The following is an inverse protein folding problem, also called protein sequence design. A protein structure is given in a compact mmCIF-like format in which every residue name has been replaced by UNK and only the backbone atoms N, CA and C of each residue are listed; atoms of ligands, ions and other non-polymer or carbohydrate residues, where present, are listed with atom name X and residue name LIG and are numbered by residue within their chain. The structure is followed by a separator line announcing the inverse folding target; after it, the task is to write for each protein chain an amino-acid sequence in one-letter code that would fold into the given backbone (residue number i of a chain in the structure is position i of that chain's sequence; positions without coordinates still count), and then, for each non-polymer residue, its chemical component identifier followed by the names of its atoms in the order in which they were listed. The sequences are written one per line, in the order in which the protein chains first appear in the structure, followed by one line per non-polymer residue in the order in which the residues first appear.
data_IF_105913690071
#
_entry.id   IF_105913690071
#
_cell.length_a   1.000
_cell.length_b   1.000
_cell.length_c   1.000
_cell.angle_alpha   90.00
_cell.angle_beta   90.00
_cell.angle_gamma   90.00
#
_symmetry.space_group_name_H-M   'P 1'
#
loop_
_entity.id
_entity.type
_entity.pdbx_description
1 polymer ?
#
# COMPACT_ATOMS: atom_id res chain seq x y z
N UNK A 1 61.72 -20.84 -3.64
CA UNK A 1 61.42 -20.13 -2.58
C UNK A 1 60.15 -18.73 -3.34
N UNK A 2 59.25 -19.45 -3.82
CA UNK A 2 58.08 -19.09 -4.44
C UNK A 2 56.77 -19.24 -3.85
N UNK A 3 56.29 -19.70 -2.65
CA UNK A 3 55.29 -20.51 -2.21
C UNK A 3 54.60 -19.47 -0.85
N UNK A 4 55.15 -18.86 -0.44
CA UNK A 4 54.60 -17.53 0.69
C UNK A 4 54.07 -16.58 0.23
N UNK A 5 53.58 -16.09 -0.76
CA UNK A 5 53.01 -14.91 -1.47
C UNK A 5 51.52 -14.96 -1.83
N UNK A 6 51.12 -15.93 -1.83
CA UNK A 6 49.59 -15.83 -2.21
C UNK A 6 48.94 -16.18 -0.86
N UNK A 7 49.36 -16.63 0.14
CA UNK A 7 48.18 -16.76 1.34
C UNK A 7 47.55 -15.27 1.98
N UNK A 8 48.06 -14.63 1.61
CA UNK A 8 48.04 -12.71 2.47
C UNK A 8 47.28 -11.87 1.75
N UNK A 9 46.88 -12.21 0.58
CA UNK A 9 45.93 -11.55 -0.16
C UNK A 9 44.64 -11.25 0.58
N UNK A 10 44.06 -12.02 1.02
CA UNK A 10 42.46 -12.44 1.06
C UNK A 10 42.23 -12.36 2.35
N UNK A 11 42.19 -11.71 3.35
CA UNK A 11 42.14 -11.13 4.83
C UNK A 11 42.36 -9.81 5.05
N UNK A 12 42.20 -9.11 4.33
CA UNK A 12 41.83 -7.59 4.57
C UNK A 12 40.50 -7.25 4.16
N UNK A 13 39.34 -7.74 4.40
CA UNK A 13 37.63 -7.49 4.68
C UNK A 13 37.74 -6.26 5.76
N UNK A 14 38.13 -4.90 5.54
CA UNK A 14 37.79 -4.05 6.53
C UNK A 14 36.69 -4.56 7.29
N UNK A 15 36.92 -4.96 8.59
CA UNK A 15 35.34 -5.18 9.37
C UNK A 15 35.11 -4.02 9.60
N UNK A 16 34.32 -3.25 9.08
CA UNK A 16 33.18 -2.02 8.89
C UNK A 16 32.89 -2.17 10.27
N UNK A 17 33.10 -1.55 10.92
CA UNK A 17 32.49 -1.17 12.69
C UNK A 17 30.64 -1.25 12.71
N UNK A 18 30.20 -1.77 12.99
CA UNK A 18 28.67 -2.00 13.50
C UNK A 18 28.13 -0.30 13.57
N UNK A 19 26.91 0.09 13.42
CA UNK A 19 26.71 1.39 13.46
C UNK A 19 25.13 1.05 14.24
N UNK A 20 25.17 2.31 15.27
CA UNK A 20 23.94 1.77 16.19
C UNK A 20 22.98 2.71 15.28
N UNK A 21 21.95 1.78 15.54
CA UNK A 21 20.19 2.55 15.05
C UNK A 21 19.66 3.35 16.21
N UNK A 22 19.89 4.65 15.91
CA UNK A 22 19.08 5.91 16.64
C UNK A 22 17.72 5.58 17.13
N UNK A 23 16.93 5.11 16.31
CA UNK A 23 15.42 4.55 16.72
C UNK A 23 15.33 3.32 17.72
N UNK A 24 15.90 2.02 17.12
CA UNK A 24 16.31 1.28 17.52
C UNK A 24 17.08 0.64 18.64
N UNK A 25 18.12 1.47 18.77
CA UNK A 25 19.56 1.12 19.77
C UNK A 25 20.28 0.05 19.37
N UNK A 26 19.89 -0.81 17.91
CA UNK A 26 20.87 -1.70 18.31
C UNK A 26 22.00 -1.70 17.45
N UNK A 27 23.16 -2.61 17.73
CA UNK A 27 24.14 -2.73 17.03
C UNK A 27 24.04 -3.57 15.60
N UNK A 28 23.85 -2.63 14.84
CA UNK A 28 24.26 -3.40 13.62
C UNK A 28 24.85 -3.44 12.10
N UNK A 29 24.90 -4.35 11.17
CA UNK A 29 25.63 -3.96 10.04
C UNK A 29 25.60 -2.76 9.40
N UNK A 30 27.06 -1.83 8.80
CA UNK A 30 26.40 -0.85 7.81
C UNK A 30 26.00 -1.05 7.04
N UNK A 31 25.97 -2.56 5.99
CA UNK A 31 24.91 -2.77 5.21
C UNK A 31 23.43 -2.72 5.54
N UNK A 32 23.35 -2.81 6.67
CA UNK A 32 21.94 -2.70 6.93
C UNK A 32 21.48 -1.12 7.34
N UNK A 33 22.02 -0.06 6.60
CA UNK A 33 21.58 1.60 6.80
C UNK A 33 21.77 1.54 5.21
N UNK A 34 21.14 2.77 4.98
CA UNK A 34 21.24 2.99 3.75
C UNK A 34 22.25 4.44 3.18
N UNK A 35 23.21 4.47 2.97
CA UNK A 35 23.83 5.38 2.75
C UNK A 35 24.54 6.20 4.36
N UNK A 36 24.21 7.44 4.19
CA UNK A 36 24.40 7.87 5.08
C UNK A 36 23.65 7.98 7.03
N UNK A 37 22.49 7.31 6.10
CA UNK A 37 20.77 7.56 7.47
C UNK A 37 21.72 6.78 8.96
N UNK A 38 20.87 7.82 10.02
CA UNK A 38 21.26 7.13 11.50
C UNK A 38 20.28 6.22 11.87
N UNK A 39 19.37 5.76 11.02
CA UNK A 39 18.36 4.66 11.22
C UNK A 39 18.47 3.49 10.18
N UNK A 40 18.34 2.60 10.57
CA UNK A 40 18.63 1.13 9.95
C UNK A 40 17.27 1.10 8.86
N UNK A 41 17.39 0.16 8.06
CA UNK A 41 16.21 0.16 6.97
C UNK A 41 14.89 -0.26 7.78
N UNK A 42 14.83 -1.24 8.47
CA UNK A 42 13.60 -1.41 9.06
C UNK A 42 12.89 -0.28 9.69
N UNK A 43 13.70 0.75 10.52
CA UNK A 43 13.09 1.65 11.52
C UNK A 43 13.12 2.84 9.76
N UNK A 44 13.66 2.94 9.39
CA UNK A 44 13.26 4.02 8.34
C UNK A 44 12.23 3.76 7.07
N UNK A 45 11.82 2.38 6.99
CA UNK A 45 10.25 2.10 6.09
C UNK A 45 9.70 2.59 7.18
N UNK A 46 9.63 1.69 8.73
CA UNK A 46 8.70 2.58 9.74
C UNK A 46 7.94 3.61 9.74
N UNK A 47 9.52 4.81 10.04
CA UNK A 47 8.63 6.00 9.82
C UNK A 47 8.70 6.22 8.12
N UNK A 48 9.05 5.80 7.02
CA UNK A 48 7.94 6.53 5.77
C UNK A 48 7.06 5.65 5.88
N UNK A 49 6.19 4.70 6.36
CA UNK A 49 4.69 4.38 6.85
C UNK A 49 4.42 4.94 7.41
N UNK A 50 4.47 5.43 8.76
CA UNK A 50 4.09 6.36 9.62
C UNK A 50 3.42 7.71 8.86
N UNK A 51 4.67 8.19 7.89
CA UNK A 51 4.58 9.30 7.07
C UNK A 51 3.67 9.55 6.19
N UNK A 52 3.54 8.36 5.32
CA UNK A 52 2.58 7.88 4.33
C UNK A 52 1.26 7.72 4.34
N UNK A 53 0.90 7.16 6.15
CA UNK A 53 -0.51 6.90 6.77
C UNK A 53 -0.83 7.96 7.67
N UNK A 54 -0.31 9.24 7.68
CA UNK A 54 -0.47 10.60 8.99
C UNK A 54 -1.69 10.96 8.73
N UNK A 55 -2.54 10.27 7.63
CA UNK A 55 -4.00 11.22 7.52
C UNK A 55 -4.32 10.45 6.20
N UNK A 56 -5.93 10.77 6.11
CA UNK A 56 -6.51 9.60 5.29
C UNK A 56 -6.21 10.06 3.37
N UNK A 57 -5.96 11.85 3.57
CA UNK A 57 -5.20 12.59 2.12
C UNK A 57 -3.91 12.26 1.84
N UNK A 58 -2.72 11.84 2.65
CA UNK A 58 -1.87 11.14 2.72
C UNK A 58 -1.40 9.77 2.08
N UNK A 59 -2.32 9.13 2.67
CA UNK A 59 -2.67 7.58 2.20
C UNK A 59 -3.39 7.47 1.08
N UNK A 60 -4.41 8.35 0.35
CA UNK A 60 -4.83 8.54 -0.71
C UNK A 60 -4.05 8.65 -1.76
N UNK A 61 -3.31 9.62 -1.98
CA UNK A 61 -2.18 9.65 -2.32
C UNK A 61 -1.27 8.84 -2.82
N UNK A 62 -0.71 8.25 -1.98
CA UNK A 62 -0.33 7.00 -2.12
C UNK A 62 -0.65 5.86 -2.78
N UNK A 63 -1.89 5.57 -2.68
CA UNK A 63 -2.79 5.10 -3.59
C UNK A 63 -2.54 5.34 -5.01
N UNK A 64 -2.90 6.72 -5.28
CA UNK A 64 -2.71 7.16 -6.44
C UNK A 64 -1.43 6.74 -7.14
N UNK A 65 -1.03 6.99 -6.45
CA UNK A 65 0.64 6.76 -7.15
C UNK A 65 0.81 5.48 -7.62
N UNK A 66 0.37 4.91 -6.61
CA UNK A 66 0.73 3.54 -7.12
C UNK A 66 -0.13 2.68 -8.32
N UNK A 67 -1.13 3.48 -8.12
CA UNK A 67 -2.34 2.97 -8.90
C UNK A 67 -1.80 3.79 -10.82
N UNK A 68 -1.45 5.07 -10.61
CA UNK A 68 -0.87 5.97 -11.77
C UNK A 68 0.23 5.17 -12.58
N UNK A 69 0.94 4.74 -11.44
CA UNK A 69 2.32 4.02 -11.72
C UNK A 69 1.89 2.85 -12.70
N UNK A 70 0.97 1.89 -12.47
CA UNK A 70 0.62 0.66 -12.33
C UNK A 70 0.10 0.67 -14.06
N UNK A 71 -1.12 2.20 -14.12
CA UNK A 71 -1.70 1.97 -15.24
C UNK A 71 -0.92 2.65 -16.38
N UNK A 72 -0.03 3.65 -16.23
CA UNK A 72 0.90 3.98 -16.89
C UNK A 72 1.94 2.91 -17.69
N UNK A 73 2.08 1.89 -17.21
CA UNK A 73 2.93 0.73 -17.76
C UNK A 73 1.84 0.00 -18.98
N UNK A 74 0.42 0.12 -18.58
CA UNK A 74 -0.66 -0.59 -20.06
C UNK A 74 -0.53 0.33 -21.10
N UNK A 75 0.12 -0.23 -22.34
CA UNK A 75 0.19 0.69 -23.36
C UNK A 75 -1.77 1.05 -23.66
N UNK A 76 -1.74 2.47 -24.28
CA UNK A 76 -3.29 2.96 -24.40
C UNK A 76 -3.84 3.31 -23.28
N UNK A 77 -3.63 2.96 -21.83
CA UNK A 77 -4.77 3.92 -21.16
C UNK A 77 -4.06 4.83 -20.84
N UNK A 78 -5.20 5.71 -20.56
CA UNK A 78 -5.07 7.20 -20.21
C UNK A 78 -5.46 7.12 -18.27
N UNK A 79 -5.22 7.78 -17.76
CA UNK A 79 -5.01 8.32 -16.55
C UNK A 79 -5.47 9.62 -15.91
N UNK A 80 -6.95 10.15 -16.19
CA UNK A 80 -7.10 11.19 -15.75
C UNK A 80 -7.69 11.30 -13.59
N UNK A 81 -7.58 10.55 -13.00
CA UNK A 81 -7.90 10.85 -11.90
C UNK A 81 -6.36 11.74 -11.03
N UNK A 82 -7.07 12.40 -10.66
CA UNK A 82 -6.38 13.28 -9.51
C UNK A 82 -6.48 12.98 -8.19
N UNK A 83 -5.21 13.05 -7.67
CA UNK A 83 -5.33 13.20 -5.85
C UNK A 83 -6.08 14.43 -5.31
N UNK A 84 -6.98 15.31 -5.57
CA UNK A 84 -7.65 15.87 -4.96
C UNK A 84 -9.10 15.28 -5.27
N UNK A 85 -9.13 14.82 -6.70
CA UNK A 85 -10.63 14.33 -6.56
C UNK A 85 -10.64 12.92 -5.83
N UNK A 86 -9.88 12.33 -5.66
CA UNK A 86 -9.77 11.37 -4.71
C UNK A 86 -9.90 11.76 -3.21
N UNK A 87 -9.31 12.66 -2.66
CA UNK A 87 -9.81 13.70 -1.27
C UNK A 87 -11.09 14.37 -1.19
N UNK A 88 -11.57 15.04 -2.84
CA UNK A 88 -12.94 15.20 -2.00
C UNK A 88 -13.69 14.18 -2.38
N UNK A 89 -14.00 12.97 -3.07
CA UNK A 89 -14.78 12.10 -2.43
C UNK A 89 -14.25 11.12 -1.41
N UNK A 90 -13.33 11.59 -0.61
CA UNK A 90 -13.46 11.04 0.62
C UNK A 90 -14.32 11.62 1.71
N UNK A 91 -13.85 13.02 1.71
CA UNK A 91 -14.53 13.99 2.29
C UNK A 91 -16.37 13.73 1.70
N UNK A 92 -16.83 14.10 0.30
CA UNK A 92 -17.93 13.41 0.05
C UNK A 92 -18.83 12.16 0.97
N UNK A 93 -17.97 11.28 0.73
CA UNK A 93 -17.97 9.71 1.31
C UNK A 93 -17.99 9.65 3.19
N UNK A 94 -17.76 11.17 3.44
CA UNK A 94 -17.24 11.20 4.87
C UNK A 94 -16.24 9.68 6.05
N UNK A 95 -15.47 9.76 4.86
CA UNK A 95 -14.78 8.50 5.22
C UNK A 95 -15.29 7.33 5.48
N UNK A 96 -16.69 7.02 4.78
CA UNK A 96 -17.80 5.49 4.95
C UNK A 96 -17.32 4.90 3.47
N UNK A 97 -16.76 3.60 3.14
CA UNK A 97 -17.02 2.71 2.01
C UNK A 97 -18.27 3.06 1.59
N UNK A 98 -18.50 3.01 0.10
CA UNK A 98 -19.35 3.46 -1.03
C UNK A 98 -20.88 1.70 -0.69
N UNK A 99 -20.40 0.97 -0.76
CA UNK A 99 -21.02 -0.20 -0.72
C UNK A 99 -21.29 -0.62 0.57
N UNK A 100 -20.49 -0.59 1.55
CA UNK A 100 -20.87 -1.44 2.74
C UNK A 100 -21.03 -0.25 4.42
N UNK A 101 -21.05 0.71 3.62
CA UNK A 101 -21.18 2.09 4.74
C UNK A 101 -20.01 1.99 5.90
N UNK A 102 -19.29 0.86 5.96
CA UNK A 102 -18.56 0.91 6.75
C UNK A 102 -17.65 1.90 7.18
N UNK A 103 -16.96 2.56 8.33
CA UNK A 103 -15.91 3.38 8.43
C UNK A 103 -14.68 3.29 8.01
N UNK A 104 -13.87 3.62 6.99
CA UNK A 104 -12.61 3.44 6.52
C UNK A 104 -11.34 3.51 6.95
N UNK A 105 -10.18 2.80 7.36
CA UNK A 105 -9.46 2.99 7.94
C UNK A 105 -8.03 3.56 6.74
N UNK A 106 -6.61 3.96 6.96
CA UNK A 106 -5.79 4.36 6.21
C UNK A 106 -4.46 4.27 6.75
N UNK A 107 -4.03 2.30 7.47
CA UNK A 107 -3.34 2.18 7.83
C UNK A 107 -1.89 1.77 6.51
N UNK A 108 -1.21 1.87 7.01
CA UNK A 108 0.32 1.40 6.13
C UNK A 108 1.70 1.19 6.90
N UNK A 109 1.82 -0.56 6.55
CA UNK A 109 2.91 -1.23 7.41
C UNK A 109 2.03 -2.53 8.34
N UNK A 110 2.72 -3.28 8.35
CA UNK A 110 2.05 -5.00 8.45
C UNK A 110 1.01 -5.45 7.61
N UNK A 111 0.46 -6.19 8.40
CA UNK A 111 -0.78 -6.54 7.46
C UNK A 111 -1.94 -5.36 6.90
N UNK A 112 -2.27 -5.48 5.85
CA UNK A 112 -3.48 -4.65 5.23
C UNK A 112 -4.71 -4.96 6.05
N UNK A 113 -5.19 -4.52 6.81
CA UNK A 113 -6.28 -3.96 7.98
C UNK A 113 -7.58 -4.09 6.24
N UNK A 114 -8.73 -5.23 6.74
CA UNK A 114 -10.16 -5.27 6.46
C UNK A 114 -10.61 -4.10 5.20
N UNK A 115 -10.64 -2.75 6.77
CA UNK A 115 -11.25 -1.33 6.54
C UNK A 115 -10.40 -0.76 5.52
N UNK A 116 -8.92 -0.80 5.16
CA UNK A 116 -8.48 0.49 4.49
C UNK A 116 -8.97 0.42 3.62
N UNK A 117 -8.74 1.93 3.27
CA UNK A 117 -9.51 2.88 1.68
C UNK A 117 -8.79 2.14 0.57
N UNK A 118 -9.34 1.60 -0.18
CA UNK A 118 -9.36 1.43 -1.75
C UNK A 118 -10.05 2.02 -2.84
N UNK A 119 -8.93 2.22 -3.58
CA UNK A 119 -9.85 3.01 -5.15
C UNK A 119 -10.90 2.14 -5.64
N UNK A 120 -12.11 2.18 -6.06
CA UNK A 120 -12.64 1.29 -7.08
C UNK A 120 -13.36 1.48 -8.29
N UNK A 121 -13.50 1.05 -8.86
CA UNK A 121 -14.08 1.22 -9.98
C UNK A 121 -15.83 0.75 -10.31
N UNK A 122 -16.55 1.70 -10.41
CA UNK A 122 -17.77 1.32 -10.06
C UNK A 122 -18.51 0.09 -11.10
N UNK A 123 -18.16 0.95 -12.52
CA UNK A 123 -18.03 -0.32 -13.86
C UNK A 123 -16.61 -0.41 -13.92
N UNK A 124 -16.37 -1.99 -13.78
CA UNK A 124 -15.03 -2.46 -13.46
C UNK A 124 -14.68 -2.69 -15.50
N UNK A 125 -15.68 -2.36 -16.24
CA UNK A 125 -15.10 -2.45 -18.01
C UNK A 125 -14.65 -0.63 -18.37
N UNK A 126 -14.97 0.20 -17.30
CA UNK A 126 -14.49 1.71 -17.72
C UNK A 126 -13.55 1.87 -16.34
N UNK A 127 -12.65 2.76 -17.22
CA UNK A 127 -11.39 3.34 -16.68
C UNK A 127 -11.51 3.89 -15.80
N UNK A 128 -10.32 4.26 -14.64
CA UNK A 128 -10.53 5.31 -13.57
C UNK A 128 -10.74 6.94 -14.00
N UNK A 129 -11.43 7.16 -14.14
CA UNK A 129 -12.16 8.58 -14.45
C UNK A 129 -13.27 8.86 -13.19
N UNK A 130 -13.21 9.91 -12.99
CA UNK A 130 -14.21 10.48 -12.07
C UNK A 130 -15.37 10.15 -11.39
N UNK A 131 -16.39 9.99 -12.53
CA UNK A 131 -18.05 9.12 -12.86
C UNK A 131 -17.75 7.75 -12.25
N UNK A 132 -16.87 7.02 -12.37
CA UNK A 132 -16.51 5.53 -12.42
C UNK A 132 -15.68 5.14 -10.86
N UNK A 133 -15.12 6.53 -10.38
CA UNK A 133 -14.77 5.80 -9.21
C UNK A 133 -15.27 6.16 -8.10
N UNK A 134 -15.18 5.28 -6.85
CA UNK A 134 -15.94 5.08 -5.87
C UNK A 134 -14.88 4.98 -4.83
N UNK A 135 -14.77 5.13 -3.30
CA UNK A 135 -13.79 4.60 -2.16
C UNK A 135 -14.58 3.68 -1.62
N UNK A 136 -13.96 2.05 -1.08
CA UNK A 136 -14.67 1.07 -0.53
C UNK A 136 -13.52 0.68 0.52
N UNK A 137 -14.06 -0.48 1.29
CA UNK A 137 -13.00 -0.88 2.19
C UNK A 137 -12.05 -2.33 1.25
N UNK A 138 -11.50 -1.93 1.73
CA UNK A 138 -10.34 -3.27 0.66
C UNK A 138 -11.07 -4.73 0.51
N UNK A 139 -11.25 -5.37 1.40
CA UNK A 139 -12.16 -6.17 1.37
C UNK A 139 -13.26 -6.06 0.74
N UNK A 140 -13.69 -5.22 0.89
CA UNK A 140 -15.43 -5.32 0.02
C UNK A 140 -14.63 -5.13 -1.42
N UNK A 141 -14.01 -4.40 -1.88
CA UNK A 141 -13.11 -4.29 -3.05
C UNK A 141 -12.50 -5.83 -3.74
N UNK A 142 -11.79 -6.45 -2.43
CA UNK A 142 -11.76 -7.69 -3.26
C UNK A 142 -12.69 -8.80 -3.39
N UNK A 143 -13.97 -8.36 -2.79
CA UNK A 143 -15.04 -9.37 -2.59
C UNK A 143 -15.89 -9.03 -3.89
N UNK A 144 -15.90 -7.60 -4.18
CA UNK A 144 -16.42 -7.09 -6.03
C UNK A 144 -15.53 -7.62 -6.94
N UNK A 145 -14.09 -7.83 -7.06
CA UNK A 145 -13.31 -7.83 -7.65
C UNK A 145 -14.04 -7.34 -9.09
N UNK A 146 -14.47 -8.09 -10.18
CA UNK A 146 -14.43 -7.73 -11.27
C UNK A 146 -15.71 -7.95 -11.89
N UNK A 147 -16.65 -7.97 -10.49
CA UNK A 147 -18.38 -7.72 -10.54
C UNK A 147 -18.95 -6.46 -10.70
N UNK A 148 -20.13 -6.44 -11.05
CA UNK A 148 -20.61 -4.96 -11.22
C UNK A 148 -21.26 -4.89 -9.66
N UNK A 149 -21.94 -3.64 -9.40
CA UNK A 149 -22.20 -3.62 -8.07
C UNK A 149 -23.95 -4.42 -7.75
N UNK A 150 -24.58 -4.77 -8.76
CA UNK A 150 -25.60 -5.70 -8.59
C UNK A 150 -25.49 -6.88 -8.96
N UNK A 151 -24.23 -7.68 -9.45
CA UNK A 151 -23.63 -8.89 -9.08
C UNK A 151 -23.30 -8.70 -7.52
N UNK A 152 -22.53 -8.18 -7.07
CA UNK A 152 -22.42 -7.99 -5.64
C UNK A 152 -22.91 -7.95 -4.93
N UNK A 153 -23.99 -6.75 -4.88
CA UNK A 153 -25.30 -7.20 -4.47
C UNK A 153 -26.24 -8.72 -4.48
N UNK A 154 -26.52 -9.07 -5.85
CA UNK A 154 -27.25 -10.13 -6.21
C UNK A 154 -26.43 -11.74 -4.86
N UNK A 155 -25.24 -11.48 -5.27
CA UNK A 155 -24.68 -12.77 -3.88
C UNK A 155 -24.83 -12.44 -2.98
N UNK A 156 -24.26 -11.27 -2.50
CA UNK A 156 -24.56 -11.01 -1.17
C UNK A 156 -26.14 -11.55 -0.72
N UNK A 157 -26.75 -11.15 -0.81
CA UNK A 157 -28.46 -10.96 -0.70
C UNK A 157 -28.57 -12.67 -0.68
N UNK A 158 -28.04 -13.33 -1.94
CA UNK A 158 -28.22 -14.89 -1.81
C UNK A 158 -27.79 -15.88 -0.47
N UNK A 159 -26.64 -14.83 -0.20
CA UNK A 159 -25.52 -16.08 1.18
C UNK A 159 -26.35 -15.51 2.26
N UNK A 160 -26.90 -14.67 2.39
CA UNK A 160 -27.62 -14.01 3.31
C UNK A 160 -28.88 -14.51 4.00
N UNK A 161 -29.85 -14.40 2.83
CA UNK A 161 -30.91 -15.73 2.97
C UNK A 161 -31.01 -16.81 2.89
N UNK A 162 -29.68 -17.55 2.37
CA UNK A 162 -29.89 -18.98 2.27
C UNK A 162 -29.39 -19.54 4.03
N UNK A 163 -28.41 -18.68 4.58
CA UNK A 163 -27.81 -19.02 5.91
C UNK A 163 -28.82 -18.35 7.04
N UNK A 164 -30.16 -17.58 6.54
CA UNK A 164 -30.88 -17.33 7.77
C UNK A 164 -32.26 -18.37 7.47
N UNK A 165 -32.23 -19.52 6.53
CA UNK A 165 -33.09 -20.45 6.72
C UNK A 165 -32.57 -21.90 7.46
N UNK A 166 -30.91 -21.80 7.61
CA UNK A 166 -30.49 -23.42 8.28
C UNK A 166 -30.17 -22.45 9.60
#
# INVERSE_FOLDING_TARGET
MIWYSIFYKKFSQKIMADKICERCEKSLPRKDFEGHRKVCRPCGLSLANISKSSSPYKYLKNLWNQLKYSREKEEGMTFELTPEQLNALWDKQDGRCALSGAFMTWHKGGEKRNTNVSIDRIDPNIEYVLPNIQLVCWRVNLIKHTMTEDELYWWCKNIVTHKEKF
#
